data_IF_816638762545
#
_entry.id   IF_816638762545
#
_cell.length_a   1.000
_cell.length_b   1.000
_cell.length_c   1.000
_cell.angle_alpha   90.00
_cell.angle_beta   90.00
_cell.angle_gamma   90.00
#
_symmetry.space_group_name_H-M   'P 1'
#
loop_
_entity.id
_entity.type
_entity.pdbx_description
1 polymer ?
#
# COMPACT_ATOMS: atom_id res chain seq x y z
N UNK A 1 1.03 -10.20 -15.12
CA UNK A 1 0.17 -9.23 -16.21
C UNK A 1 -1.53 -9.17 -15.24
N UNK A 2 -1.86 -7.64 -14.80
CA UNK A 2 -2.76 -7.42 -14.89
C UNK A 2 -3.62 -6.63 -15.45
N UNK A 3 -4.85 -6.91 -15.89
CA UNK A 3 -5.92 -6.21 -17.02
C UNK A 3 -6.95 -5.80 -16.45
N UNK A 4 -7.19 -4.40 -16.35
CA UNK A 4 -8.53 -3.97 -16.21
C UNK A 4 -9.13 -3.22 -17.47
N UNK A 5 -10.68 -4.08 -17.91
CA UNK A 5 -11.41 -3.54 -18.74
C UNK A 5 -12.61 -2.91 -18.39
N UNK A 6 -12.48 -1.58 -19.27
CA UNK A 6 -13.73 -1.10 -18.53
C UNK A 6 -14.67 -0.76 -17.29
N UNK A 7 -13.52 -1.03 -15.88
CA UNK A 7 -13.69 -1.10 -14.94
C UNK A 7 -14.43 0.11 -13.95
N UNK A 8 -15.69 -0.22 -13.89
CA UNK A 8 -16.67 0.93 -12.80
C UNK A 8 -17.08 0.27 -11.49
N UNK A 9 -17.26 1.26 -10.69
CA UNK A 9 -17.40 0.85 -9.26
C UNK A 9 -18.29 1.79 -8.88
N UNK A 10 -19.89 1.82 -8.45
CA UNK A 10 -20.77 2.33 -8.25
C UNK A 10 -21.40 1.81 -6.99
N UNK A 11 -21.03 2.73 -5.53
CA UNK A 11 -21.39 1.98 -4.33
C UNK A 11 -22.98 2.04 -3.91
N UNK A 12 -23.60 1.82 -3.18
CA UNK A 12 -25.20 1.39 -3.11
C UNK A 12 -25.72 3.13 -3.03
N UNK A 13 -24.93 3.45 -2.33
CA UNK A 13 -25.31 5.18 -1.68
C UNK A 13 -25.32 6.21 -3.18
N UNK A 14 -24.96 5.96 -4.21
CA UNK A 14 -24.93 6.70 -5.75
C UNK A 14 -23.14 6.90 -5.97
N UNK A 15 -22.44 6.88 -4.93
CA UNK A 15 -21.15 7.40 -5.08
C UNK A 15 -20.80 6.66 -6.33
N UNK A 16 -19.56 7.64 -7.28
CA UNK A 16 -19.00 6.96 -8.00
C UNK A 16 -17.85 6.74 -7.53
N UNK A 17 -16.94 5.49 -7.22
CA UNK A 17 -15.71 5.45 -6.94
C UNK A 17 -14.76 5.18 -7.96
N UNK A 18 -15.27 4.24 -9.20
CA UNK A 18 -14.41 3.94 -10.56
C UNK A 18 -15.26 4.50 -11.77
N UNK A 19 -14.71 4.99 -12.61
CA UNK A 19 -15.49 5.25 -13.92
C UNK A 19 -14.30 5.13 -14.81
N UNK A 20 -14.89 3.58 -15.72
CA UNK A 20 -14.47 3.18 -16.83
C UNK A 20 -13.00 3.46 -16.96
N UNK A 21 -12.47 2.80 -16.05
CA UNK A 21 -11.03 2.26 -16.31
C UNK A 21 -10.51 1.48 -16.68
N UNK A 22 -9.70 1.63 -17.68
CA UNK A 22 -8.98 1.08 -18.30
C UNK A 22 -7.11 0.78 -18.18
N UNK A 23 -7.07 -0.70 -17.83
CA UNK A 23 -5.28 -0.47 -17.00
C UNK A 23 -4.95 -1.53 -17.35
N UNK A 24 -3.44 -1.56 -17.84
CA UNK A 24 -2.62 -2.78 -18.02
C UNK A 24 -1.52 -2.65 -17.37
N UNK A 25 -1.12 -3.68 -16.28
CA UNK A 25 0.05 -3.86 -15.15
C UNK A 25 1.04 -5.07 -15.37
N UNK A 26 2.32 -4.41 -15.95
CA UNK A 26 3.17 -5.72 -16.38
C UNK A 26 3.90 -6.21 -14.90
N UNK A 27 4.40 -7.25 -15.00
CA UNK A 27 5.07 -7.92 -13.75
C UNK A 27 6.42 -7.31 -13.68
N UNK A 28 6.31 -7.20 -12.29
CA UNK A 28 7.37 -6.75 -11.60
C UNK A 28 7.51 -5.32 -11.74
N UNK A 29 6.44 -4.33 -11.80
CA UNK A 29 6.69 -2.81 -11.91
C UNK A 29 6.59 -2.63 -10.70
N UNK A 30 6.74 -1.40 -9.95
CA UNK A 30 6.21 -0.82 -8.93
C UNK A 30 5.71 0.47 -9.37
N UNK A 31 4.15 0.29 -8.32
CA UNK A 31 3.75 1.28 -8.98
C UNK A 31 3.15 2.35 -7.94
N UNK A 32 3.38 3.33 -7.73
CA UNK A 32 2.26 4.44 -7.19
C UNK A 32 1.17 5.11 -7.53
N UNK A 33 -0.01 5.02 -7.11
CA UNK A 33 -1.20 5.90 -7.31
C UNK A 33 -1.51 6.72 -6.64
N UNK A 34 -1.55 7.90 -7.11
CA UNK A 34 -1.30 9.41 -6.29
C UNK A 34 -2.90 10.27 -6.74
N UNK A 35 -3.08 10.73 -5.89
CA UNK A 35 -4.46 11.55 -5.90
C UNK A 35 -4.70 12.42 -4.88
N UNK A 36 -5.88 12.77 -4.72
CA UNK A 36 -6.88 13.09 -3.94
C UNK A 36 -7.55 12.57 -2.92
N UNK A 37 -7.56 12.82 -1.85
CA UNK A 37 -8.70 12.20 -0.91
C UNK A 37 -9.95 12.14 -1.67
N UNK A 38 -10.92 10.55 -1.89
CA UNK A 38 -11.65 10.54 -2.51
C UNK A 38 -11.66 10.32 -3.85
N UNK A 39 -10.24 10.11 -4.26
CA UNK A 39 -10.10 10.21 -6.22
C UNK A 39 -10.35 8.69 -6.39
N UNK A 40 -10.73 7.42 -5.63
CA UNK A 40 -10.93 6.35 -5.94
C UNK A 40 -9.66 5.58 -6.03
N UNK A 41 -8.76 5.55 -5.35
CA UNK A 41 -7.39 4.95 -4.81
C UNK A 41 -7.44 3.84 -4.45
N UNK A 42 -7.99 3.73 -2.96
CA UNK A 42 -8.42 2.88 -2.22
C UNK A 42 -9.43 1.69 -3.10
N UNK A 43 -9.94 2.26 -3.19
CA UNK A 43 -11.11 1.44 -4.57
C UNK A 43 -10.75 0.77 -5.48
N UNK A 44 -10.34 1.01 -6.28
CA UNK A 44 -9.08 0.41 -7.26
C UNK A 44 -8.42 -0.58 -6.86
N UNK A 45 -7.63 -0.37 -5.70
CA UNK A 45 -6.36 -1.10 -5.17
C UNK A 45 -7.37 -2.25 -4.43
N UNK A 46 -8.64 -1.92 -3.76
CA UNK A 46 -9.44 -3.02 -3.28
C UNK A 46 -10.04 -4.04 -4.29
N UNK A 47 -10.32 -3.04 -4.96
CA UNK A 47 -10.87 -4.05 -6.92
C UNK A 47 -10.16 -5.06 -7.38
N UNK A 48 -8.77 -4.67 -7.52
CA UNK A 48 -7.47 -5.68 -7.61
C UNK A 48 -7.59 -6.87 -6.63
N UNK A 49 -8.08 -6.92 -5.41
CA UNK A 49 -8.09 -8.31 -4.35
C UNK A 49 -9.39 -8.46 -4.57
N UNK A 50 -10.46 -7.74 -4.84
CA UNK A 50 -11.85 -8.46 -5.09
C UNK A 50 -12.44 -8.37 -3.78
N UNK A 51 -12.20 -7.26 -2.98
CA UNK A 51 -12.62 -6.96 -1.47
C UNK A 51 -14.02 -6.08 -1.84
N UNK A 52 -14.13 -5.02 -2.93
CA UNK A 52 -14.81 -4.70 -3.80
C UNK A 52 -15.52 -4.83 -4.93
N UNK A 53 -16.12 -5.45 -4.69
CA UNK A 53 -16.95 -6.07 -6.64
C UNK A 53 -16.83 -4.77 -7.00
N UNK A 54 -16.55 -5.55 -8.81
CA UNK A 54 -16.90 -3.68 -9.63
C UNK A 54 -18.24 -4.43 -10.17
N UNK A 55 -19.05 -2.95 -10.16
CA UNK A 55 -20.29 -2.81 -10.86
C UNK A 55 -20.71 -3.22 -12.30
N UNK A 56 -19.08 -2.41 -13.22
CA UNK A 56 -19.08 -3.21 -14.36
C UNK A 56 -17.32 -3.39 -14.74
N UNK A 57 -17.68 -3.95 -16.06
CA UNK A 57 -15.53 -4.25 -16.64
C UNK A 57 -15.83 -5.49 -15.83
N UNK A 58 -14.09 -5.69 -16.35
CA UNK A 58 -13.31 -7.24 -15.81
C UNK A 58 -12.10 -6.58 -15.44
N UNK A 59 -11.55 -7.40 -14.36
CA UNK A 59 -10.33 -7.28 -14.14
C UNK A 59 -9.98 -8.85 -14.15
N UNK A 60 -8.77 -8.83 -15.15
CA UNK A 60 -7.71 -9.78 -15.33
C UNK A 60 -6.57 -10.12 -14.73
N UNK A 61 -6.24 -11.26 -13.76
CA UNK A 61 -5.04 -11.32 -13.38
C UNK A 61 -4.34 -12.61 -13.86
N UNK A 62 -3.18 -12.42 -14.36
CA UNK A 62 -2.42 -13.71 -14.67
C UNK A 62 -3.05 -14.73 -16.02
N UNK A 63 -4.07 -13.78 -16.87
CA UNK A 63 -4.96 -14.81 -17.60
C UNK A 63 -6.10 -15.15 -16.83
N UNK A 64 -6.69 -14.76 -15.58
CA UNK A 64 -7.74 -15.45 -14.94
C UNK A 64 -8.93 -14.16 -14.59
N UNK A 65 -9.95 -14.48 -14.95
CA UNK A 65 -10.96 -12.97 -14.33
C UNK A 65 -11.38 -13.59 -12.55
N UNK A 66 -10.47 -12.22 -12.13
CA UNK A 66 -10.86 -12.21 -10.84
C UNK A 66 -12.65 -11.75 -10.42
N UNK A 67 -12.93 -11.25 -11.39
CA UNK A 67 -14.59 -10.61 -11.34
C UNK A 67 -15.43 -11.89 -11.21
N UNK A 68 -14.90 -12.48 -12.10
CA UNK A 68 -15.90 -13.66 -12.24
C UNK A 68 -15.28 -14.87 -11.50
N UNK A 69 -14.61 -15.18 -10.82
CA UNK A 69 -14.02 -16.18 -9.73
C UNK A 69 -14.72 -15.97 -8.89
N UNK A 70 -15.68 -17.63 -9.01
CA UNK A 70 -15.82 -18.86 -7.79
C UNK A 70 -15.54 -18.20 -6.13
N UNK A 71 -15.69 -18.93 -5.53
CA UNK A 71 -15.17 -18.76 -4.00
C UNK A 71 -13.69 -19.58 -3.72
N UNK A 72 -14.39 -20.95 -4.34
CA UNK A 72 -12.59 -21.66 -4.33
C UNK A 72 -11.32 -21.11 -5.35
N UNK A 73 -11.96 -20.41 -6.64
CA UNK A 73 -10.86 -19.93 -7.51
C UNK A 73 -10.39 -18.67 -7.15
N UNK A 74 -11.18 -18.09 -6.37
CA UNK A 74 -11.15 -16.56 -5.44
C UNK A 74 -10.19 -16.69 -4.64
N UNK A 75 -10.21 -17.64 -3.97
CA UNK A 75 -9.22 -17.88 -2.10
C UNK A 75 -8.31 -18.12 -2.85
N UNK A 76 -7.78 -19.54 -4.33
CA UNK A 76 -7.03 -19.72 -4.83
C UNK A 76 -5.94 -18.13 -5.54
N UNK A 77 -6.71 -17.53 -5.86
CA UNK A 77 -6.14 -16.22 -6.74
C UNK A 77 -5.41 -15.67 -5.64
N UNK A 78 -6.48 -15.21 -4.40
CA UNK A 78 -5.91 -14.31 -3.14
C UNK A 78 -4.54 -15.17 -2.78
N UNK A 79 -4.16 -16.48 -2.96
CA UNK A 79 -2.82 -16.40 -2.17
C UNK A 79 -1.55 -15.59 -2.80
N UNK A 80 -1.88 -14.87 -4.54
CA UNK A 80 -0.75 -14.93 -5.06
C UNK A 80 -0.62 -12.86 -4.66
N UNK A 81 -1.68 -12.55 -4.21
CA UNK A 81 -1.99 -11.20 -3.92
C UNK A 81 -1.83 -10.66 -2.39
N UNK A 82 -0.88 -10.15 -1.63
CA UNK A 82 -0.67 -9.65 -0.67
C UNK A 82 -1.41 -8.43 -0.76
N UNK A 83 -1.80 -8.23 0.94
CA UNK A 83 -2.36 -6.67 1.21
C UNK A 83 -2.29 -6.38 2.25
N UNK A 84 -1.53 -4.90 2.32
CA UNK A 84 -1.18 -4.48 3.40
C UNK A 84 -1.97 -3.33 3.71
N UNK A 85 -2.73 -3.41 4.58
CA UNK A 85 -3.49 -1.81 4.83
C UNK A 85 -3.11 -1.10 5.89
N UNK A 86 -3.36 0.24 5.88
CA UNK A 86 -3.09 1.36 6.77
C UNK A 86 -2.93 1.41 8.28
N UNK A 87 -4.03 0.52 8.42
CA UNK A 87 -4.12 0.11 9.56
C UNK A 87 -3.68 -1.37 10.36
N UNK A 88 -2.45 -1.25 9.60
CA UNK A 88 -1.71 -2.79 9.80
C UNK A 88 -2.40 -4.44 9.71
N UNK A 89 -3.72 -4.16 10.42
CA UNK A 89 -4.38 -5.53 10.38
C UNK A 89 -3.65 -6.75 10.97
N UNK A 90 -3.47 -6.64 11.67
CA UNK A 90 -2.21 -7.41 13.06
C UNK A 90 -3.69 -7.81 14.32
N UNK A 91 -3.80 -9.05 14.44
CA UNK A 91 -3.99 -9.78 15.68
C UNK A 91 -3.31 -9.36 17.07
N UNK A 92 -3.79 -8.06 17.38
CA UNK A 92 -3.03 -7.27 18.55
C UNK A 92 -2.84 -8.43 19.85
N UNK A 93 -2.78 -8.75 20.36
CA UNK A 93 -2.89 -9.86 21.30
C UNK A 93 -1.90 -11.19 20.98
N UNK A 94 -1.69 -11.05 19.84
CA UNK A 94 -0.95 -12.41 19.02
C UNK A 94 0.36 -12.10 19.03
N UNK A 95 1.60 -13.04 18.66
CA UNK A 95 3.16 -12.86 19.07
C UNK A 95 3.21 -12.33 17.22
N UNK A 96 3.86 -11.51 16.87
CA UNK A 96 4.32 -11.28 15.93
C UNK A 96 4.58 -12.30 14.74
N UNK A 97 5.18 -13.97 15.32
CA UNK A 97 5.49 -14.96 14.68
C UNK A 97 3.81 -15.72 14.34
N UNK A 98 2.87 -15.52 15.16
CA UNK A 98 1.36 -15.74 14.86
C UNK A 98 0.37 -15.14 13.90
N UNK A 99 0.90 -13.77 13.95
CA UNK A 99 0.08 -12.41 13.16
C UNK A 99 1.45 -12.90 11.41
N UNK A 100 2.44 -13.26 11.33
CA UNK A 100 3.31 -13.71 10.00
C UNK A 100 2.92 -15.04 9.34
N UNK A 101 2.90 -15.97 10.40
CA UNK A 101 2.46 -16.89 9.92
C UNK A 101 1.32 -17.30 9.18
N UNK A 102 0.48 -16.41 9.46
CA UNK A 102 -1.12 -16.39 9.23
C UNK A 102 -1.46 -15.91 7.59
N UNK A 103 0.25 -15.54 6.90
CA UNK A 103 0.49 -15.42 5.59
C UNK A 103 0.18 -17.24 4.71
N UNK A 104 0.57 -17.94 5.19
CA UNK A 104 0.23 -18.98 5.30
C UNK A 104 -1.41 -19.91 4.92
N UNK A 105 -1.91 -18.85 5.60
CA UNK A 105 -3.86 -19.60 5.96
C UNK A 105 -4.21 -20.14 4.73
N UNK A 106 -4.39 -19.23 3.73
CA UNK A 106 -4.56 -19.48 2.25
C UNK A 106 -4.15 -20.92 1.49
N UNK A 107 -2.78 -21.66 1.96
CA UNK A 107 -3.11 -22.80 2.19
C UNK A 107 -3.37 -24.00 2.46
N UNK A 108 -4.10 -24.05 3.63
CA UNK A 108 -4.94 -25.16 4.51
C UNK A 108 -6.20 -25.22 4.14
N UNK A 109 -6.38 -26.23 4.61
CA UNK A 109 -7.97 -26.41 4.94
C UNK A 109 -8.17 -25.83 6.02
N UNK A 110 -9.39 -25.75 6.21
CA UNK A 110 -10.44 -25.16 7.11
C UNK A 110 -9.89 -25.80 8.70
N UNK A 111 -9.96 -26.79 8.59
CA UNK A 111 -9.54 -27.58 10.10
C UNK A 111 -8.50 -27.31 10.33
N UNK A 112 -7.26 -26.97 9.30
CA UNK A 112 -6.18 -27.69 9.98
C UNK A 112 -5.39 -25.77 10.37
N UNK A 113 -6.36 -25.06 9.80
CA UNK A 113 -6.50 -23.12 10.09
C UNK A 113 -6.54 -23.21 11.23
N UNK A 114 -8.07 -23.70 11.40
CA UNK A 114 -8.61 -23.71 13.02
C UNK A 114 -7.57 -24.11 13.98
N UNK A 115 -7.00 -25.44 13.95
CA UNK A 115 -6.11 -26.22 14.60
C UNK A 115 -4.51 -24.93 15.17
N UNK A 116 -4.51 -24.23 13.64
CA UNK A 116 -2.86 -23.61 13.90
C UNK A 116 -1.83 -24.32 13.74
N UNK A 117 -2.36 -25.49 12.69
CA UNK A 117 -1.38 -26.67 12.54
C UNK A 117 -0.76 -25.95 11.17
N UNK A 118 0.53 -25.45 11.17
CA UNK A 118 1.60 -25.21 9.89
C UNK A 118 2.75 -26.08 9.91
N UNK A 119 3.31 -26.61 9.17
CA UNK A 119 4.66 -27.34 8.46
C UNK A 119 5.69 -26.21 9.68
N UNK A 120 6.71 -27.11 9.62
CA UNK A 120 8.24 -27.04 10.33
C UNK A 120 8.46 -25.81 9.26
N UNK A 121 8.35 -26.12 7.77
CA UNK A 121 8.90 -25.20 6.71
C UNK A 121 8.60 -23.72 6.74
N UNK A 122 7.25 -23.73 7.10
CA UNK A 122 6.36 -22.55 7.36
C UNK A 122 6.95 -21.53 8.91
N UNK A 123 7.42 -22.03 9.56
CA UNK A 123 8.21 -21.72 10.73
C UNK A 123 9.54 -21.18 9.89
N UNK A 124 10.14 -21.98 9.19
CA UNK A 124 11.45 -21.37 8.96
C UNK A 124 11.03 -20.30 7.69
N UNK A 125 10.49 -20.23 7.04
CA UNK A 125 10.15 -19.42 6.31
C UNK A 125 9.21 -17.86 7.36
N UNK A 126 8.65 -18.18 8.10
CA UNK A 126 8.40 -16.84 8.66
C UNK A 126 9.30 -16.38 9.77
N UNK A 127 10.91 -17.26 10.09
CA UNK A 127 12.12 -16.33 10.51
C UNK A 127 12.46 -16.08 9.59
N UNK A 128 12.82 -16.56 8.54
CA UNK A 128 13.30 -15.80 7.20
C UNK A 128 13.23 -14.74 6.55
N UNK A 129 11.20 -14.71 6.93
CA UNK A 129 10.98 -13.52 6.19
C UNK A 129 10.91 -11.95 7.54
N UNK A 130 10.79 -12.02 8.95
CA UNK A 130 11.24 -11.52 9.87
C UNK A 130 12.57 -11.17 9.94
N UNK A 131 13.61 -11.75 9.33
CA UNK A 131 14.98 -11.30 9.24
C UNK A 131 14.99 -10.00 8.39
N UNK A 132 14.57 -10.59 7.10
CA UNK A 132 14.30 -9.68 5.75
C UNK A 132 13.86 -8.10 6.50
N UNK A 133 13.26 -8.05 7.50
CA UNK A 133 12.66 -6.35 7.52
C UNK A 133 13.16 -6.31 9.09
N UNK A 134 14.28 -7.16 9.88
CA UNK A 134 15.08 -6.60 10.48
C UNK A 134 14.18 -6.81 11.74
N UNK A 135 13.06 -8.25 12.15
CA UNK A 135 12.32 -8.33 12.80
C UNK A 135 12.90 -9.46 14.03
N UNK A 136 13.66 -10.33 13.64
CA UNK A 136 14.57 -11.30 13.80
C UNK A 136 14.15 -11.61 15.80
N UNK A 137 14.28 -10.25 16.41
CA UNK A 137 14.47 -10.82 17.75
C UNK A 137 12.69 -10.12 18.66
N UNK A 138 11.96 -10.17 17.73
CA UNK A 138 10.49 -9.61 17.74
C UNK A 138 9.75 -10.97 17.79
N UNK A 139 10.05 -12.00 17.39
CA UNK A 139 9.59 -13.32 17.15
C UNK A 139 8.26 -13.81 18.43
N UNK A 140 8.56 -13.25 19.47
CA UNK A 140 7.76 -14.36 20.27
C UNK A 140 7.29 -12.83 20.92
N UNK A 141 7.49 -11.85 20.87
CA UNK A 141 6.63 -10.33 21.06
C UNK A 141 5.22 -9.86 20.83
N UNK A 142 4.40 -9.41 21.59
CA UNK A 142 2.97 -8.82 20.91
C UNK A 142 3.43 -7.92 19.80
N UNK A 143 2.45 -8.24 19.28
CA UNK A 143 2.10 -6.91 17.94
C UNK A 143 1.37 -5.85 18.70
N UNK A 144 0.82 -5.73 19.96
CA UNK A 144 0.22 -4.50 20.12
C UNK A 144 1.63 -4.18 21.07
N UNK A 145 3.16 -4.35 21.48
CA UNK A 145 3.83 -3.85 21.80
C UNK A 145 4.48 -3.19 21.21
N UNK A 146 4.55 -3.28 19.78
CA UNK A 146 5.44 -2.41 18.56
C UNK A 146 4.66 -0.96 18.20
N UNK A 147 6.09 -0.17 17.65
CA UNK A 147 6.01 1.35 17.17
C UNK A 147 5.29 1.12 16.00
N UNK A 148 4.45 1.84 15.37
CA UNK A 148 3.92 1.71 14.34
C UNK A 148 4.64 1.42 12.99
N UNK A 149 5.97 1.70 12.27
CA UNK A 149 7.04 1.17 11.90
C UNK A 149 6.89 -0.54 11.97
N UNK A 150 7.03 -0.89 13.33
CA UNK A 150 7.35 -2.31 13.24
C UNK A 150 6.45 -3.16 12.78
N UNK A 151 5.12 -2.62 13.55
CA UNK A 151 3.87 -3.20 12.83
C UNK A 151 3.37 -2.96 11.22
N UNK A 152 4.17 -2.31 10.79
CA UNK A 152 4.03 -2.55 9.16
C UNK A 152 5.08 -3.16 8.94
N UNK A 153 5.99 -3.32 9.24
CA UNK A 153 6.97 -4.39 8.82
C UNK A 153 6.40 -5.42 9.10
N UNK A 154 5.66 -6.14 10.10
CA UNK A 154 4.89 -7.39 10.31
C UNK A 154 3.95 -7.44 9.61
N UNK A 155 3.07 -6.53 9.17
CA UNK A 155 2.69 -6.95 7.87
C UNK A 155 2.91 -6.77 6.49
N UNK A 156 4.28 -6.52 6.25
CA UNK A 156 5.16 -6.56 4.86
C UNK A 156 5.50 -8.57 5.23
N UNK A 157 6.58 -8.58 6.83
CA UNK A 157 6.63 -9.92 6.47
C UNK A 157 5.77 -11.31 6.21
N UNK A 158 4.48 -11.03 6.44
CA UNK A 158 3.62 -11.78 6.15
C UNK A 158 2.98 -11.97 4.57
N UNK A 159 3.02 -10.68 3.71
CA UNK A 159 3.28 -10.83 2.44
C UNK A 159 4.23 -11.87 1.65
N UNK A 160 5.62 -11.96 2.65
CA UNK A 160 6.53 -12.22 1.92
C UNK A 160 6.50 -14.11 2.05
N UNK A 161 5.94 -14.17 3.70
CA UNK A 161 5.60 -15.98 4.35
C UNK A 161 4.67 -15.96 3.25
N UNK A 162 3.62 -15.48 3.01
CA UNK A 162 2.33 -15.52 1.84
C UNK A 162 2.65 -16.35 -0.01
N UNK A 163 4.29 -15.50 0.18
CA UNK A 163 4.58 -16.04 -1.24
C UNK A 163 4.05 -15.02 -2.43
N UNK A 164 2.95 -13.81 -2.40
CA UNK A 164 2.45 -13.46 -3.23
C UNK A 164 3.69 -12.30 -4.17
N UNK A 165 2.71 -12.62 -5.42
CA UNK A 165 3.67 -12.33 -6.57
C UNK A 165 2.85 -10.93 -6.89
N UNK A 166 2.52 -10.37 -6.17
CA UNK A 166 1.19 -9.09 -6.24
C UNK A 166 0.96 -8.38 -5.00
N UNK A 167 1.69 -7.50 -4.85
CA UNK A 167 1.33 -6.98 -3.32
C UNK A 167 0.49 -5.66 -3.57
N UNK A 168 0.12 -5.24 -2.90
CA UNK A 168 -1.33 -3.95 -2.79
C UNK A 168 -0.65 -3.24 -1.08
N UNK A 169 -0.91 -2.18 -1.42
CA UNK A 169 -0.56 -1.65 -0.20
C UNK A 169 -1.30 -0.47 -0.24
N UNK A 170 -1.88 -0.21 0.68
CA UNK A 170 -3.36 1.35 0.87
C UNK A 170 -2.52 2.07 2.27
N UNK A 171 -1.67 2.88 1.70
CA UNK A 171 -1.39 4.11 2.22
C UNK A 171 -0.60 3.20 3.44
N UNK A 172 0.50 2.71 3.70
CA UNK A 172 1.02 1.97 4.30
C UNK A 172 1.86 3.17 4.89
N UNK A 173 2.35 4.38 4.88
CA UNK A 173 3.30 5.18 5.56
C UNK A 173 2.69 6.16 5.74
N UNK A 174 1.30 6.14 6.04
CA UNK A 174 0.36 7.61 6.05
C UNK A 174 0.49 8.06 7.36
N UNK A 175 0.78 6.75 8.57
CA UNK A 175 0.39 7.29 9.60
C UNK A 175 2.06 6.87 10.49
N UNK A 176 3.24 7.06 9.92
CA UNK A 176 4.59 6.83 10.14
C UNK A 176 5.38 8.44 9.98
N UNK A 177 6.01 8.33 10.98
CA UNK A 177 7.33 9.88 10.97
C UNK A 177 7.95 9.48 9.65
N UNK A 178 8.40 10.27 8.58
CA UNK A 178 9.78 10.46 7.69
C UNK A 178 10.49 9.66 7.25
N UNK A 179 11.37 9.50 8.92
CA UNK A 179 12.10 7.95 8.57
C UNK A 179 11.97 6.70 8.56
N UNK A 180 10.91 6.58 9.48
CA UNK A 180 10.21 5.10 9.76
C UNK A 180 9.40 5.17 8.39
N UNK A 181 8.95 6.05 7.68
CA UNK A 181 8.57 5.95 6.20
C UNK A 181 8.97 5.92 5.28
N UNK A 182 10.31 6.00 5.19
CA UNK A 182 11.81 5.39 4.32
C UNK A 182 12.32 4.17 4.74
N UNK A 183 12.10 3.68 5.23
CA UNK A 183 12.56 1.94 5.94
C UNK A 183 11.70 1.55 5.24
N UNK A 184 9.97 1.69 5.64
CA UNK A 184 9.15 1.07 5.16
C UNK A 184 9.15 1.00 3.11
N UNK A 185 9.82 1.82 2.73
CA UNK A 185 9.66 2.23 1.56
C UNK A 185 10.93 1.57 0.97
N UNK A 186 11.83 1.20 1.35
CA UNK A 186 12.99 0.46 1.11
C UNK A 186 12.61 -1.00 1.21
N UNK A 187 11.97 -1.34 2.08
CA UNK A 187 11.47 -2.71 1.88
C UNK A 187 10.47 -3.22 1.20
N UNK A 188 9.86 -2.69 0.77
CA UNK A 188 9.21 -2.40 -0.38
C UNK A 188 9.95 -2.39 -2.15
N UNK A 189 10.93 -1.91 -1.81
CA UNK A 189 11.85 -1.84 -2.79
C UNK A 189 12.95 -2.61 -3.20
N UNK A 190 13.07 -3.66 -2.27
CA UNK A 190 13.84 -4.58 -2.02
C UNK A 190 12.86 -5.98 -2.72
N UNK A 191 11.40 -5.81 -1.78
CA UNK A 191 10.42 -6.70 -2.48
C UNK A 191 10.78 -6.84 -3.73
N UNK A 192 10.72 -5.55 -4.56
CA UNK A 192 10.29 -5.31 -6.27
C UNK A 192 11.71 -6.04 -6.84
N UNK A 193 12.68 -5.45 -6.54
CA UNK A 193 14.32 -5.79 -6.75
C UNK A 193 14.54 -6.95 -6.92
N UNK A 194 14.74 -7.74 -5.08
CA UNK A 194 15.39 -8.63 -5.16
C UNK A 194 14.38 -10.18 -5.49
N UNK A 195 13.09 -9.77 -5.27
CA UNK A 195 12.11 -10.70 -5.54
C UNK A 195 11.10 -10.78 -6.63
N UNK A 196 11.47 -9.84 -7.35
CA UNK A 196 10.82 -9.47 -8.49
C UNK A 196 8.62 -9.42 -8.79
N UNK A 197 8.43 -8.97 -7.04
CA UNK A 197 6.95 -8.59 -7.29
C UNK A 197 6.83 -7.45 -7.54
N UNK A 198 5.53 -7.52 -8.40
CA UNK A 198 4.56 -6.13 -8.56
C UNK A 198 3.77 -5.61 -7.44
N UNK A 199 4.61 -4.72 -7.32
CA UNK A 199 4.12 -3.43 -5.88
C UNK A 199 2.89 -2.15 -6.84
N UNK A 200 2.11 -2.41 -6.56
CA UNK A 200 1.05 -1.52 -6.27
C UNK A 200 0.62 -0.89 -5.32
N UNK A 201 1.08 1.14 -4.44
CA UNK A 201 0.99 0.94 -3.58
C UNK A 201 -0.14 2.81 -3.73
N UNK A 202 -0.78 3.23 -3.05
CA UNK A 202 -1.65 4.29 -2.52
C UNK A 202 -0.58 4.99 -1.91
N UNK A 203 -0.43 6.57 -2.28
CA UNK A 203 0.47 7.41 -1.55
C UNK A 203 -0.30 8.80 -1.73
N UNK A 204 0.20 9.71 -0.48
CA UNK A 204 -0.13 10.33 -0.25
C UNK A 204 0.70 11.42 -1.03
N UNK A 205 2.42 11.49 -0.54
CA UNK A 205 3.36 11.82 -0.50
C UNK A 205 3.97 11.67 -2.16
N UNK A 206 3.66 12.40 -2.93
CA UNK A 206 4.51 12.58 -4.31
C UNK A 206 5.62 12.63 -4.79
N UNK A 207 6.31 12.95 -3.24
CA UNK A 207 7.96 13.30 -3.33
C UNK A 207 8.62 11.61 -3.47
N UNK A 208 7.52 10.75 -1.97
CA UNK A 208 7.80 9.08 -2.39
C UNK A 208 7.63 8.43 -3.55
N UNK A 209 6.64 9.13 -4.34
CA UNK A 209 6.03 8.18 -5.27
C UNK A 209 6.65 8.59 -6.12
N UNK A 210 7.82 9.63 -6.57
CA UNK A 210 8.71 9.89 -7.72
C UNK A 210 9.88 9.28 -7.54
N UNK A 211 10.18 9.04 -5.66
CA UNK A 211 11.95 8.26 -5.63
C UNK A 211 11.51 7.14 -5.79
N UNK A 212 10.59 6.07 -5.54
CA UNK A 212 10.83 5.44 -5.37
C UNK A 212 9.88 4.28 -6.77
N UNK A 213 8.56 4.80 -7.34
CA UNK A 213 8.12 3.98 -8.14
C UNK A 213 9.20 4.29 -9.33
N UNK A 214 8.69 2.92 -10.48
CA UNK A 214 8.98 2.82 -11.68
C UNK A 214 8.19 3.33 -12.13
N UNK A 215 6.37 3.74 -12.16
CA UNK A 215 5.21 4.30 -12.87
C UNK A 215 4.16 4.54 -12.15
N UNK A 216 3.91 5.86 -11.84
CA UNK A 216 2.99 6.99 -11.21
C UNK A 216 1.57 6.74 -12.02
N UNK A 217 0.48 6.36 -11.45
CA UNK A 217 -0.63 6.71 -11.88
C UNK A 217 -1.41 7.69 -10.82
N UNK A 218 -2.00 8.45 -11.61
CA UNK A 218 -2.65 9.61 -11.01
C UNK A 218 -4.17 9.36 -11.29
N UNK A 219 -5.42 9.59 -10.03
CA UNK A 219 -6.75 9.41 -10.27
C UNK A 219 -7.04 10.76 -9.54
N UNK A 220 -7.96 11.29 -10.41
CA UNK A 220 -9.24 12.12 -10.34
C UNK A 220 -10.72 11.56 -10.19
N UNK A 221 -11.71 11.73 -9.16
CA UNK A 221 -13.01 11.65 -9.27
C UNK A 221 -13.24 10.01 -10.22
N UNK A 222 -12.42 9.13 -9.87
CA UNK A 222 -12.81 7.88 -10.20
C UNK A 222 -12.21 7.56 -11.67
N UNK A 223 -11.39 8.17 -12.37
CA UNK A 223 -10.52 8.35 -13.34
C UNK A 223 -9.30 8.31 -13.35
N UNK A 224 -8.58 7.64 -14.12
CA UNK A 224 -7.10 7.82 -14.62
C UNK A 224 -6.93 9.06 -15.47
N UNK A 225 -5.99 10.23 -15.30
CA UNK A 225 -5.95 11.46 -15.75
C UNK A 225 -4.03 11.75 -15.79
N UNK A 226 -3.42 10.74 -15.45
CA UNK A 226 -1.93 10.43 -15.61
C UNK A 226 -1.74 9.13 -15.35
N UNK A 227 -0.83 8.48 -15.86
CA UNK A 227 -0.59 7.17 -16.22
C UNK A 227 0.73 6.78 -17.67
N UNK A 228 1.86 6.52 -16.31
CA UNK A 228 3.48 7.32 -16.94
C UNK A 228 4.38 6.65 -16.08
N UNK A 229 5.57 7.15 -16.62
CA UNK A 229 6.92 6.86 -15.89
C UNK A 229 6.78 7.88 -14.66
N UNK A 230 8.11 7.40 -13.57
CA UNK A 230 7.83 8.55 -12.42
C UNK A 230 8.14 10.07 -13.28
N UNK A 231 9.61 9.88 -14.18
CA UNK A 231 10.33 10.83 -14.32
C UNK A 231 9.34 11.57 -15.35
N UNK A 232 7.74 11.63 -15.51
CA UNK A 232 7.33 12.25 -16.19
C UNK A 232 5.91 13.02 -15.70
N UNK A 233 5.88 12.65 -14.29
CA UNK A 233 4.97 13.17 -13.26
C UNK A 233 5.80 14.33 -13.03
N UNK A 234 5.77 15.37 -13.80
CA UNK A 234 6.21 16.47 -13.71
C UNK A 234 4.82 17.61 -12.85
N UNK A 235 5.44 18.53 -12.62
CA UNK A 235 4.62 19.92 -11.60
C UNK A 235 3.01 20.00 -12.62
N UNK A 236 3.32 20.16 -13.51
CA UNK A 236 2.25 20.37 -14.42
C UNK A 236 0.90 19.18 -14.19
N UNK A 237 2.08 18.05 -14.99
CA UNK A 237 0.82 17.07 -14.50
C UNK A 237 0.31 16.76 -13.13
N UNK A 238 0.78 17.04 -12.38
CA UNK A 238 0.65 17.41 -10.65
C UNK A 238 -0.48 18.22 -10.49
N UNK A 239 -0.34 19.09 -11.08
CA UNK A 239 -1.62 19.72 -11.37
C UNK A 239 -3.09 19.38 -11.96
N UNK A 240 -2.71 18.78 -12.91
CA UNK A 240 -3.76 17.97 -13.52
C UNK A 240 -4.07 17.11 -12.61
N UNK A 241 -3.85 16.15 -11.97
CA UNK A 241 -3.94 15.15 -10.78
C UNK A 241 -4.64 15.89 -9.69
N UNK A 242 -4.36 17.00 -9.14
CA UNK A 242 -4.69 17.51 -7.71
C UNK A 242 -5.07 18.93 -7.69
N UNK A 243 -5.57 19.06 -9.07
CA UNK A 243 -6.17 20.47 -9.33
C UNK A 243 -4.96 21.76 -8.81
N UNK A 244 -5.15 23.16 -9.01
CA UNK A 244 -4.56 23.94 -8.61
C UNK A 244 -4.37 23.93 -6.81
N UNK A 245 -4.95 22.95 -6.09
CA UNK A 245 -5.07 22.65 -4.39
C UNK A 245 -3.46 22.21 -4.04
N UNK A 246 -2.67 21.55 -4.54
CA UNK A 246 -1.44 21.51 -4.01
C UNK A 246 -0.50 22.84 -3.84
N UNK A 247 -0.17 23.88 -4.87
CA UNK A 247 0.37 25.07 -4.77
C UNK A 247 0.08 25.95 -3.87
N UNK A 248 -1.60 25.58 -3.60
CA UNK A 248 -2.35 26.88 -2.54
C UNK A 248 -1.77 26.26 -0.82
N UNK A 249 -1.61 24.37 -0.47
CA UNK A 249 -1.94 24.43 0.12
C UNK A 249 -0.37 24.33 1.06
N UNK A 250 0.83 24.22 -0.08
CA UNK A 250 2.42 24.05 -0.18
C UNK A 250 2.70 25.36 0.71
N UNK A 251 2.45 26.58 -0.48
CA UNK A 251 2.58 27.70 -0.56
C UNK A 251 1.65 27.84 0.91
N UNK A 252 0.65 27.74 1.24
CA UNK A 252 -0.02 28.14 2.37
C UNK A 252 1.44 27.65 4.00
N UNK A 253 1.40 26.36 3.58
CA UNK A 253 2.19 25.45 5.15
C UNK A 253 3.68 26.00 5.13
N UNK A 254 4.42 26.71 3.99
CA UNK A 254 5.26 27.17 3.46
C UNK A 254 5.77 28.16 4.37
N UNK A 255 4.55 29.58 3.87
CA UNK A 255 4.43 30.38 4.68
C UNK A 255 4.32 30.40 6.39
N UNK A 256 3.55 29.85 6.76
CA UNK A 256 3.22 29.27 8.16
C UNK A 256 4.56 28.93 8.86
N UNK A 257 5.11 28.07 8.43
CA UNK A 257 6.71 27.86 8.83
C UNK A 257 7.92 28.54 8.97
N UNK A 258 7.30 29.37 7.87
CA UNK A 258 8.36 30.74 7.28
C UNK A 258 7.84 31.39 8.83
N UNK A 259 6.49 32.11 9.10
CA UNK A 259 5.97 33.07 9.96
C UNK A 259 6.65 32.41 11.48
N UNK A 260 6.51 31.12 11.59
CA UNK A 260 6.45 30.40 12.74
C UNK A 260 7.84 30.45 13.36
N UNK A 261 8.69 30.17 12.25
CA UNK A 261 10.50 30.38 12.38
C UNK A 261 10.85 31.90 13.00
N UNK A 262 10.56 33.23 12.02
CA UNK A 262 10.17 34.58 12.24
C UNK A 262 10.05 34.93 13.79
N UNK A 263 9.29 34.23 14.30
CA UNK A 263 8.49 34.66 15.53
C UNK A 263 9.20 34.21 16.30
N UNK A 264 9.90 32.63 16.51
CA UNK A 264 10.49 32.02 17.04
C UNK A 264 12.10 32.93 17.38
N UNK A 265 12.43 33.25 16.35
CA UNK A 265 13.65 33.90 16.31
C UNK A 265 13.46 35.73 16.84
N UNK A 266 12.38 36.02 17.00
CA UNK A 266 11.95 37.22 17.34
C UNK A 266 11.65 37.42 19.03
N UNK A 267 11.56 36.12 19.69
CA UNK A 267 11.47 36.11 20.74
C UNK A 267 12.71 35.53 21.54
N UNK A 268 13.72 34.84 20.30
CA UNK A 268 15.23 34.47 21.45
C UNK A 268 15.62 35.83 21.26
N UNK A 269 15.91 37.09 20.18
CA UNK A 269 16.51 38.17 20.73
C UNK A 269 16.30 39.09 21.62
N UNK A 270 14.75 39.02 21.75
CA UNK A 270 13.93 40.12 23.11
C UNK A 270 14.39 39.50 24.42
N UNK A 271 14.73 37.89 24.42
CA UNK A 271 15.15 37.63 25.79
C UNK A 271 16.70 37.33 25.96
N UNK A 272 17.59 37.85 25.00
CA UNK A 272 19.00 38.14 25.09
C UNK A 272 19.47 39.69 25.39
N UNK A 273 18.28 40.66 25.18
CA UNK A 273 18.50 41.65 25.43
C UNK A 273 18.16 42.59 26.60
N UNK A 274 17.63 41.07 27.96
CA UNK A 274 17.56 41.62 29.40
C UNK A 274 18.31 40.84 30.43
#
# INVERSE_FOLDING_TARGET
MIELKNVSKTFPNGVVGLNNINLTIDQGEFICIIGLSGAGKSTLLRSLNRLNDVSEGEIIINGESITHANAKELRRMRRNIGMIFQQFNLVRKNTVQRNVISGRLGYYNNWQTLLGLFSKEDYQRTEAALEKVGLSDKLKVRSDSLSGGQQQRVSIARTIVQEADLILADEPVSALDPVTSETVMNDFKRLNEELKRTIIINIHSVELARRYASRIIGMRNGEIVFDGPASEATDQKLNEIYGKAIFENEAQASREALEAEIEHRLQQDVSTEL
#
